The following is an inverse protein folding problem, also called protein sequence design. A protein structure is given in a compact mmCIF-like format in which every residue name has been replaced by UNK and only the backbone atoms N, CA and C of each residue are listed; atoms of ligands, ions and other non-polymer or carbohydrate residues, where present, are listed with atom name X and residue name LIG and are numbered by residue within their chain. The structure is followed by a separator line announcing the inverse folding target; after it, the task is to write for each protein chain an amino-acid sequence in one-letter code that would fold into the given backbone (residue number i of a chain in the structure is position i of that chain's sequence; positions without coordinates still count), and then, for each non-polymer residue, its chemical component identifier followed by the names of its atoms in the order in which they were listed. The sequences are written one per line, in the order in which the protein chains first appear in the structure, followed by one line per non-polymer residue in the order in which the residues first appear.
data_IF_520549809168
#
_entry.id   IF_520549809168
#
_cell.length_a   1.000
_cell.length_b   1.000
_cell.length_c   1.000
_cell.angle_alpha   90.00
_cell.angle_beta   90.00
_cell.angle_gamma   90.00
#
_symmetry.space_group_name_H-M   'P 1'
#
loop_
_entity.id
_entity.type
_entity.pdbx_description
1 polymer ?
#
# COMPACT_ATOMS: atom_id res chain seq x y z
N UNK A 1 -7.73 -27.71 -9.74
CA UNK A 1 -6.62 -27.51 -8.19
C UNK A 1 -7.95 -27.06 -7.44
N UNK A 2 -8.26 -27.86 -5.83
CA UNK A 2 -9.33 -27.91 -5.12
C UNK A 2 -8.81 -26.52 -4.07
N UNK A 3 -9.36 -25.33 -4.63
CA UNK A 3 -9.00 -24.20 -3.39
C UNK A 3 -9.39 -24.50 -2.09
N UNK A 4 -8.47 -24.82 -1.55
CA UNK A 4 -8.85 -25.20 0.12
C UNK A 4 -8.39 -23.67 1.01
N UNK A 5 -9.76 -22.66 1.51
CA UNK A 5 -9.25 -21.54 1.86
C UNK A 5 -9.42 -22.06 3.31
N UNK A 6 -8.12 -21.30 4.52
CA UNK A 6 -7.81 -21.41 5.41
C UNK A 6 -7.92 -19.82 5.91
N UNK A 7 -8.75 -19.05 6.84
CA UNK A 7 -8.42 -18.04 7.30
C UNK A 7 -7.01 -18.02 8.36
N UNK A 8 -7.21 -19.54 9.05
CA UNK A 8 -5.84 -19.40 9.83
C UNK A 8 -4.90 -19.58 8.87
N UNK A 9 -4.76 -20.14 7.67
CA UNK A 9 -3.30 -20.08 7.28
C UNK A 9 -3.01 -18.82 6.74
N UNK A 10 -4.11 -18.01 6.17
CA UNK A 10 -3.87 -16.82 5.59
C UNK A 10 -3.27 -15.69 6.62
N UNK A 11 -3.78 -16.19 7.94
CA UNK A 11 -3.20 -15.24 9.23
C UNK A 11 -1.45 -15.51 9.58
N UNK A 12 -1.66 -16.99 9.42
CA UNK A 12 0.04 -17.49 9.85
C UNK A 12 0.76 -16.87 8.73
N UNK A 13 0.51 -16.84 7.05
CA UNK A 13 1.29 -16.53 6.57
C UNK A 13 1.41 -15.37 6.43
N UNK A 14 0.32 -14.10 7.02
CA UNK A 14 0.66 -12.95 7.20
C UNK A 14 1.69 -12.49 8.29
N UNK A 15 1.69 -13.39 9.15
CA UNK A 15 2.82 -13.05 10.57
C UNK A 15 4.21 -13.39 10.10
N UNK A 16 4.45 -14.98 9.41
CA UNK A 16 5.82 -15.11 8.52
C UNK A 16 6.09 -14.14 7.53
N UNK A 17 5.60 -13.76 6.63
CA UNK A 17 6.00 -12.63 5.98
C UNK A 17 6.06 -11.73 6.37
N UNK A 18 5.90 -11.17 7.53
CA UNK A 18 5.83 -9.79 8.51
C UNK A 18 7.30 -9.79 8.98
N UNK A 19 7.51 -11.19 9.81
CA UNK A 19 8.59 -10.77 10.41
C UNK A 19 9.47 -11.20 9.37
N UNK A 20 9.64 -11.99 8.44
CA UNK A 20 11.08 -11.53 7.41
C UNK A 20 10.86 -10.94 6.96
N UNK A 21 10.47 -10.09 6.22
CA UNK A 21 10.14 -8.99 5.61
C UNK A 21 10.52 -7.81 7.05
N UNK A 22 10.24 -7.56 8.01
CA UNK A 22 10.87 -6.89 9.14
C UNK A 22 12.31 -7.08 9.48
N UNK A 23 12.35 -8.23 9.29
CA UNK A 23 14.12 -8.47 9.55
C UNK A 23 15.23 -8.42 8.35
N UNK A 24 14.64 -8.63 7.50
CA UNK A 24 15.54 -7.52 6.05
C UNK A 24 15.14 -6.62 5.69
N UNK A 25 14.66 -5.84 6.21
CA UNK A 25 14.75 -4.19 5.80
C UNK A 25 15.04 -3.39 7.61
N UNK A 26 15.55 -4.13 8.26
CA UNK A 26 15.80 -3.46 9.25
C UNK A 26 15.22 -3.16 10.70
N UNK A 27 16.10 -2.63 11.57
CA UNK A 27 14.39 -1.95 12.78
C UNK A 27 14.19 -0.11 11.95
N UNK A 28 15.13 0.42 11.48
CA UNK A 28 14.65 1.58 11.18
C UNK A 28 13.31 1.58 9.98
N UNK A 29 13.64 1.20 9.09
CA UNK A 29 12.79 0.91 7.76
C UNK A 29 11.50 0.08 8.68
N UNK A 30 11.13 -0.77 9.31
CA UNK A 30 10.66 -1.76 10.05
C UNK A 30 9.74 -0.72 10.92
N UNK A 31 10.32 0.13 11.25
CA UNK A 31 9.54 1.20 12.46
C UNK A 31 9.05 2.30 11.64
N UNK A 32 9.53 2.52 10.76
CA UNK A 32 8.94 3.65 9.55
C UNK A 32 7.46 2.86 8.89
N UNK A 33 7.84 1.80 8.32
CA UNK A 33 6.50 0.90 7.97
C UNK A 33 5.77 1.01 8.92
N UNK A 34 5.77 0.31 10.20
CA UNK A 34 4.91 0.38 11.74
C UNK A 34 4.37 1.42 11.73
N UNK A 35 4.86 2.73 12.01
CA UNK A 35 3.84 3.76 12.18
C UNK A 35 3.51 4.87 10.77
N UNK A 36 3.47 3.83 9.97
CA UNK A 36 2.94 4.69 8.58
C UNK A 36 1.20 4.51 9.16
N UNK A 37 0.44 5.44 8.14
CA UNK A 37 -0.66 5.47 8.31
C UNK A 37 -1.31 4.02 7.65
N UNK A 38 -1.16 3.76 6.54
CA UNK A 38 -1.21 2.54 6.22
C UNK A 38 -1.08 1.13 6.92
N UNK A 39 -0.24 1.27 8.09
CA UNK A 39 -0.17 0.05 9.19
C UNK A 39 -1.44 -0.35 9.99
N UNK A 40 -2.29 0.68 9.56
CA UNK A 40 -3.71 0.48 10.75
C UNK A 40 -5.45 1.28 9.83
N UNK A 41 -4.99 1.70 8.62
CA UNK A 41 -6.24 2.60 7.64
C UNK A 41 -6.95 0.95 7.63
N UNK A 42 -8.69 1.39 7.79
CA UNK A 42 -9.28 0.09 7.23
C UNK A 42 -9.44 0.22 5.78
N UNK A 43 -9.75 -1.09 5.13
CA UNK A 43 -9.96 -1.08 3.30
C UNK A 43 -11.18 0.14 3.19
N UNK A 44 -11.17 0.36 2.08
CA UNK A 44 -12.62 1.88 1.66
C UNK A 44 -12.76 0.92 0.00
N UNK A 45 -14.08 0.56 -0.10
CA UNK A 45 -14.81 0.00 -0.91
C UNK A 45 -14.37 -1.41 -1.21
N UNK A 46 -13.29 -1.57 -1.73
CA UNK A 46 -12.87 -2.76 -2.94
C UNK A 46 -11.81 -2.95 -2.37
N UNK A 47 -10.96 -3.08 -0.84
CA UNK A 47 -10.07 -2.92 -0.55
C UNK A 47 -9.24 -2.21 0.31
N UNK A 48 -7.71 -2.39 0.02
CA UNK A 48 -6.86 -1.66 0.72
C UNK A 48 -5.86 -0.35 -0.13
N UNK A 49 -6.69 0.75 0.15
CA UNK A 49 -6.28 1.82 -1.15
C UNK A 49 -4.96 2.48 -0.25
N UNK A 50 -3.83 2.22 -1.39
CA UNK A 50 -2.57 2.62 -1.14
C UNK A 50 -1.89 3.75 -2.26
N UNK A 51 -1.39 4.96 -1.25
CA UNK A 51 -0.95 6.04 -2.03
C UNK A 51 0.57 5.86 -2.44
N UNK A 52 1.18 5.98 -3.62
CA UNK A 52 2.16 5.91 -4.32
C UNK A 52 2.10 7.29 -4.74
N UNK A 53 1.72 8.39 -4.64
CA UNK A 53 1.53 9.52 -4.97
C UNK A 53 0.55 10.34 -3.67
N UNK A 54 1.45 11.61 -3.75
CA UNK A 54 0.46 13.02 -2.63
C UNK A 54 0.46 14.13 -3.53
N UNK A 55 -0.53 14.39 -3.59
CA UNK A 55 -1.18 15.59 -4.71
C UNK A 55 -0.97 15.31 -5.69
N UNK A 56 -1.76 15.70 -7.75
CA UNK A 56 -1.87 15.74 -8.36
C UNK A 56 -1.94 16.80 -9.69
N UNK A 57 -1.02 16.91 -10.73
CA UNK A 57 -0.78 18.14 -11.16
C UNK A 57 -2.12 18.27 -12.61
N UNK A 58 -2.76 16.89 -12.72
CA UNK A 58 -3.62 16.66 -14.09
C UNK A 58 -5.02 17.23 -14.12
N UNK A 59 -5.38 17.90 -12.62
CA UNK A 59 -6.95 18.43 -12.49
C UNK A 59 -7.75 18.16 -13.32
N UNK A 60 -8.06 16.84 -13.18
CA UNK A 60 -9.48 16.09 -13.61
C UNK A 60 -10.50 16.80 -13.11
N UNK A 61 -11.56 16.92 -13.92
CA UNK A 61 -12.80 17.83 -14.26
C UNK A 61 -13.77 17.11 -12.59
N UNK A 62 -13.41 15.73 -12.83
CA UNK A 62 -14.18 14.79 -11.41
C UNK A 62 -13.57 15.05 -10.26
N UNK A 63 -12.60 16.25 -9.73
CA UNK A 63 -11.07 15.33 -8.56
C UNK A 63 -11.48 16.15 -7.61
N UNK A 64 -11.67 15.11 -6.49
CA UNK A 64 -11.70 15.76 -4.94
C UNK A 64 -11.03 15.99 -4.30
N UNK A 65 -9.44 15.97 -4.67
CA UNK A 65 -8.37 16.40 -4.22
C UNK A 65 -8.48 17.35 -3.11
N UNK A 66 -9.04 18.72 -4.10
CA UNK A 66 -9.12 20.10 -3.41
C UNK A 66 -10.37 20.40 -1.99
N UNK A 67 -10.74 19.86 -2.68
CA UNK A 67 -11.72 19.34 -1.23
C UNK A 67 -11.47 18.45 0.03
N UNK A 68 -10.47 18.18 -0.19
CA UNK A 68 -9.57 17.17 0.77
C UNK A 68 -8.49 18.21 1.20
N UNK A 69 -8.19 19.22 1.21
CA UNK A 69 -7.41 20.25 0.95
C UNK A 69 -5.98 19.57 0.44
N UNK A 70 -5.66 18.77 -0.54
CA UNK A 70 -4.68 18.47 -1.07
C UNK A 70 -4.79 19.07 -2.96
N UNK A 71 -3.35 19.96 -2.58
CA UNK A 71 -2.73 20.56 -3.70
C UNK A 71 -2.72 20.29 -5.28
N UNK A 72 -3.29 20.52 -6.01
CA UNK A 72 -2.93 20.63 -7.58
C UNK A 72 -1.85 21.09 -7.84
N UNK A 73 -1.13 22.07 -6.99
CA UNK A 73 -0.02 22.87 -7.56
C UNK A 73 1.36 22.05 -7.51
N UNK A 74 1.54 20.75 -6.91
CA UNK A 74 2.17 19.81 -7.37
C UNK A 74 2.56 18.20 -7.10
N UNK A 75 3.00 17.39 -7.65
CA UNK A 75 2.67 15.47 -7.08
C UNK A 75 3.90 15.40 -6.60
N UNK A 76 3.85 14.40 -5.52
CA UNK A 76 5.13 13.94 -5.34
C UNK A 76 4.85 12.61 -4.60
N UNK A 77 6.36 11.57 -5.28
CA UNK A 77 6.11 10.51 -4.39
C UNK A 77 5.72 10.32 -3.38
N UNK A 78 5.21 9.29 -3.04
CA UNK A 78 4.72 9.02 -1.12
C UNK A 78 6.41 8.40 -0.12
N UNK A 79 6.35 8.62 0.68
CA UNK A 79 7.66 8.70 1.70
C UNK A 79 7.84 7.15 1.96
N UNK A 80 6.97 6.22 1.54
CA UNK A 80 7.54 4.61 1.29
C UNK A 80 8.25 4.45 0.58
N UNK A 81 9.23 3.25 0.38
CA UNK A 81 9.57 2.59 -0.66
C UNK A 81 8.72 1.00 -1.00
N UNK A 82 8.40 0.12 -1.57
CA UNK A 82 7.96 -0.75 -2.08
C UNK A 82 7.75 -1.86 -1.11
N UNK A 83 8.85 -2.86 -0.46
CA UNK A 83 9.09 -3.23 0.76
C UNK A 83 8.48 -2.62 2.18
N UNK A 84 8.96 -1.28 1.79
CA UNK A 84 8.02 -0.57 3.54
C UNK A 84 6.39 -0.54 2.89
N UNK A 85 5.90 -0.33 2.44
CA UNK A 85 4.88 -0.36 2.25
C UNK A 85 4.00 -1.25 2.34
N UNK A 86 4.83 -2.89 1.87
CA UNK A 86 4.41 -4.07 1.43
C UNK A 86 4.55 -4.55 3.35
N UNK A 87 5.14 -3.81 3.73
CA UNK A 87 4.86 -4.29 5.29
C UNK A 87 3.92 -3.72 6.14
N UNK A 88 3.81 -2.23 5.46
CA UNK A 88 2.81 -1.39 6.58
C UNK A 88 1.59 -2.34 6.29
N UNK A 89 1.41 -2.85 5.27
CA UNK A 89 0.15 -3.53 4.73
C UNK A 89 0.22 -4.76 5.70
N UNK A 90 1.04 -5.48 5.89
CA UNK A 90 1.30 -6.58 6.45
C UNK A 90 1.31 -6.71 7.96
N UNK A 91 1.45 -5.73 8.75
CA UNK A 91 1.08 -4.66 10.25
C UNK A 91 -0.27 -4.34 10.04
N UNK A 92 -0.92 -3.92 8.87
CA UNK A 92 -2.66 -4.00 9.21
C UNK A 92 -3.63 -5.08 9.43
N UNK A 93 -4.00 -4.66 10.46
CA UNK A 93 -5.13 -5.65 11.00
C UNK A 93 -6.03 -6.50 10.50
N UNK A 94 -6.00 -5.23 9.24
CA UNK A 94 -6.98 -5.75 7.92
C UNK A 94 -6.77 -6.07 6.63
N UNK A 95 -5.72 -6.58 6.57
CA UNK A 95 -4.97 -6.97 5.61
C UNK A 95 -4.73 -8.33 5.81
N UNK A 96 -5.24 -9.47 4.52
CA UNK A 96 -4.76 -10.85 4.33
C UNK A 96 -3.71 -10.77 3.25
N UNK A 97 -2.41 -11.52 3.38
CA UNK A 97 -1.79 -11.35 1.49
C UNK A 97 -2.15 -12.67 0.86
N UNK A 98 -1.61 -12.80 -0.16
CA UNK A 98 -2.38 -14.01 -1.23
C UNK A 98 -3.12 -13.31 -2.23
N UNK A 99 -3.32 -13.88 -3.32
CA UNK A 99 -4.44 -13.80 -4.55
C UNK A 99 -5.84 -13.63 -4.02
N UNK A 100 -6.19 -14.20 -3.17
CA UNK A 100 -7.72 -14.02 -2.41
C UNK A 100 -7.44 -13.56 -1.25
N UNK A 101 -6.37 -12.71 -0.77
CA UNK A 101 -6.48 -11.44 0.22
C UNK A 101 -6.80 -10.31 0.28
N UNK A 102 -6.80 -9.57 0.75
CA UNK A 102 -7.55 -8.12 0.51
C UNK A 102 -6.96 -7.50 -0.62
N UNK A 103 -7.76 -6.94 -1.61
CA UNK A 103 -7.19 -6.54 -2.70
C UNK A 103 -6.49 -5.09 -2.13
N UNK A 104 -5.93 -4.64 -3.18
CA UNK A 104 -5.16 -3.45 -3.29
C UNK A 104 -5.30 -2.62 -4.57
N UNK A 105 -5.74 -1.19 -4.17
CA UNK A 105 -6.29 0.15 -5.01
C UNK A 105 -5.36 0.66 -4.98
N UNK A 106 -4.19 1.40 -6.47
CA UNK A 106 -3.40 1.95 -5.73
C UNK A 106 -4.57 3.72 -6.28
N UNK A 107 -3.82 4.22 -5.85
CA UNK A 107 -4.25 6.12 -6.05
C UNK A 107 -4.78 6.78 -4.88
N UNK A 108 -5.91 7.66 -5.26
CA UNK A 108 -6.60 8.23 -3.95
C UNK A 108 -6.42 9.62 -3.81
N UNK A 109 -4.80 9.89 -3.76
CA UNK A 109 -4.08 11.10 -2.76
C UNK A 109 -3.67 11.75 -3.87
N UNK A 110 -3.78 11.02 -5.34
CA UNK A 110 -2.72 11.42 -6.41
C UNK A 110 -2.77 10.35 -7.48
N UNK A 111 -2.50 10.43 -8.28
CA UNK A 111 -2.31 9.95 -10.24
C UNK A 111 -1.59 8.94 -9.95
N UNK A 112 -1.21 7.68 -9.68
CA UNK A 112 -0.41 6.28 -9.88
C UNK A 112 0.38 6.11 -10.74
N UNK A 113 0.02 6.61 -12.12
CA UNK A 113 1.04 6.48 -13.37
C UNK A 113 1.41 8.24 -13.75
N UNK A 114 1.70 8.74 -12.63
CA UNK A 114 2.17 10.32 -12.84
C UNK A 114 3.59 10.24 -12.89
N UNK A 115 4.04 11.16 -13.67
CA UNK A 115 5.54 10.87 -14.12
C UNK A 115 6.38 11.02 -12.84
N UNK A 116 6.04 11.57 -11.69
CA UNK A 116 7.26 11.59 -10.94
C UNK A 116 7.09 10.53 -9.88
N UNK A 117 5.60 9.73 -10.06
CA UNK A 117 5.72 8.16 -9.15
C UNK A 117 5.19 7.17 -9.59
N UNK A 118 5.09 6.96 -10.98
CA UNK A 118 4.95 6.02 -12.34
C UNK A 118 6.08 4.65 -11.63
N UNK A 119 7.09 5.41 -11.01
CA UNK A 119 8.49 4.02 -10.98
C UNK A 119 7.84 3.79 -9.43
N UNK A 120 7.30 4.78 -8.35
CA UNK A 120 6.93 4.76 -7.17
C UNK A 120 5.68 3.03 -6.78
N UNK A 121 4.03 3.51 -8.14
CA UNK A 121 3.93 2.69 -8.01
C UNK A 121 4.46 0.98 -8.58
N UNK A 122 5.48 1.07 -9.51
CA UNK A 122 5.73 -0.68 -10.06
C UNK A 122 6.17 -0.83 -8.85
N UNK A 123 7.55 0.27 -8.13
CA UNK A 123 7.84 -0.72 -6.78
C UNK A 123 7.11 -1.47 -6.19
N UNK A 124 5.76 -0.63 -5.83
CA UNK A 124 4.51 -1.39 -4.59
C UNK A 124 4.07 -2.31 -5.25
N UNK A 125 3.87 -2.30 -7.01
CA UNK A 125 3.25 -3.40 -7.46
C UNK A 125 4.46 -4.42 -7.38
N UNK A 126 5.40 -4.75 -7.75
CA UNK A 126 6.37 -5.73 -7.28
C UNK A 126 6.65 -6.32 -5.93
N UNK A 127 6.35 -5.61 -5.05
CA UNK A 127 6.46 -5.78 -3.68
C UNK A 127 5.20 -6.39 -2.83
N UNK A 128 3.67 -6.00 -3.77
CA UNK A 128 3.33 -6.85 -3.44
C UNK A 128 2.62 -7.78 -4.04
N UNK A 129 3.24 -8.31 -5.03
CA UNK A 129 3.29 -9.56 -6.20
C UNK A 129 4.00 -11.07 -5.25
N UNK A 130 4.97 -10.31 -4.57
CA UNK A 130 5.10 -11.56 -3.25
C UNK A 130 4.87 -11.52 -2.12
N UNK A 131 3.90 -11.10 -1.99
CA UNK A 131 2.66 -11.15 -0.59
C UNK A 131 1.28 -12.40 -1.21
#
# INVERSE_FOLDING_TARGET
MSLRLSLRELLYEKVRLREELSARLGHERAARAGSDYHARKPPVHCGATVHSVLGCTYRCAYCYLPDMGISFAKAQPYGLYGEEMALALLYNPFFLPGRLGTYIAFGSLGEPLHEVGASRTMEYAEAFSRL
#
